data_IF_311662097707
#
_entry.id   IF_311662097707
#
_cell.length_a   1.000
_cell.length_b   1.000
_cell.length_c   1.000
_cell.angle_alpha   90.00
_cell.angle_beta   90.00
_cell.angle_gamma   90.00
#
_symmetry.space_group_name_H-M   'P 1'
#
loop_
_entity.id
_entity.type
_entity.pdbx_description
1 polymer ?
#
# COMPACT_ATOMS: atom_id res chain seq x y z
N UNK A 1 -16.86 20.24 -48.07
CA UNK A 1 -18.00 19.14 -47.05
C UNK A 1 -16.78 17.78 -46.53
N UNK A 2 -16.17 18.22 -45.56
CA UNK A 2 -15.51 17.12 -45.08
C UNK A 2 -15.98 15.96 -43.98
N UNK A 3 -16.28 14.94 -44.40
CA UNK A 3 -16.88 13.80 -43.38
C UNK A 3 -16.63 13.60 -42.64
N UNK A 4 -17.17 13.83 -41.23
CA UNK A 4 -16.28 13.58 -39.73
C UNK A 4 -16.39 12.04 -39.43
N UNK A 5 -15.28 11.47 -39.96
CA UNK A 5 -15.30 9.64 -39.69
C UNK A 5 -14.87 10.24 -38.20
N UNK A 6 -16.04 9.46 -37.44
CA UNK A 6 -16.27 9.53 -35.95
C UNK A 6 -16.24 7.69 -36.02
N UNK A 7 -14.38 8.09 -35.32
CA UNK A 7 -13.56 6.40 -35.10
C UNK A 7 -14.97 6.21 -33.48
N UNK A 8 -15.51 5.17 -33.78
CA UNK A 8 -16.57 4.59 -32.94
C UNK A 8 -16.08 3.22 -32.72
N UNK A 9 -14.64 3.21 -31.67
CA UNK A 9 -13.99 2.03 -30.89
C UNK A 9 -15.06 1.51 -29.89
N UNK A 10 -15.61 0.52 -30.73
CA UNK A 10 -16.54 -0.13 -29.91
C UNK A 10 -15.32 -0.84 -28.62
N UNK A 11 -15.32 -0.17 -27.07
CA UNK A 11 -14.81 -1.28 -26.51
C UNK A 11 -15.26 -2.54 -26.28
N UNK A 12 -14.69 -3.66 -27.02
CA UNK A 12 -14.86 -4.93 -26.59
C UNK A 12 -15.40 -5.52 -25.37
N UNK A 13 -16.52 -5.67 -25.16
CA UNK A 13 -16.77 -6.63 -24.02
C UNK A 13 -16.02 -7.35 -24.04
N UNK A 14 -15.46 -7.62 -22.88
CA UNK A 14 -14.06 -8.89 -22.39
C UNK A 14 -14.91 -9.94 -22.37
N UNK A 15 -14.65 -11.34 -22.60
CA UNK A 15 -14.74 -12.42 -22.11
C UNK A 15 -15.40 -12.78 -21.07
N UNK A 16 -16.54 -13.72 -20.27
CA UNK A 16 -16.60 -13.93 -19.12
C UNK A 16 -15.84 -15.09 -18.86
N UNK A 17 -14.90 -15.21 -17.71
CA UNK A 17 -14.52 -16.25 -17.36
C UNK A 17 -15.17 -17.33 -16.65
N UNK A 18 -14.88 -18.66 -16.93
CA UNK A 18 -15.05 -20.06 -16.73
C UNK A 18 -14.35 -20.05 -15.18
N UNK A 19 -14.75 -21.14 -14.45
CA UNK A 19 -14.28 -21.16 -13.18
C UNK A 19 -12.82 -22.10 -13.56
N UNK A 20 -13.03 -23.12 -14.41
CA UNK A 20 -11.43 -23.17 -14.81
C UNK A 20 -10.16 -22.30 -15.41
N UNK A 21 -10.58 -21.38 -15.89
CA UNK A 21 -9.81 -20.13 -16.55
C UNK A 21 -9.68 -19.60 -15.20
N UNK A 22 -10.15 -19.64 -14.35
CA UNK A 22 -9.89 -19.27 -12.84
C UNK A 22 -9.00 -19.50 -12.17
N UNK A 23 -9.28 -20.70 -11.60
CA UNK A 23 -8.41 -21.76 -11.52
C UNK A 23 -6.65 -21.76 -12.25
N UNK A 24 -6.99 -21.78 -13.08
CA UNK A 24 -5.32 -21.68 -14.25
C UNK A 24 -4.67 -20.29 -14.24
N UNK A 25 -5.62 -19.36 -13.68
CA UNK A 25 -4.75 -18.14 -13.48
C UNK A 25 -3.55 -18.17 -12.73
N UNK A 26 -2.19 -18.02 -13.60
CA UNK A 26 -1.08 -17.90 -12.46
C UNK A 26 -1.18 -16.56 -11.71
N UNK A 27 -0.39 -16.05 -10.36
CA UNK A 27 -1.10 -14.48 -9.70
C UNK A 27 0.16 -14.18 -9.24
N UNK A 28 0.97 -12.95 -9.85
CA UNK A 28 2.41 -12.54 -8.86
C UNK A 28 1.84 -12.71 -7.25
N UNK A 29 2.79 -12.81 -6.65
CA UNK A 29 2.56 -13.18 -4.97
C UNK A 29 3.75 -12.52 -4.49
N UNK A 30 3.88 -11.63 -3.27
CA UNK A 30 5.18 -11.78 -2.41
C UNK A 30 5.08 -13.26 -1.61
N UNK A 31 6.51 -13.59 -2.03
CA UNK A 31 7.18 -14.32 -1.48
C UNK A 31 7.53 -14.37 0.05
N UNK A 32 6.32 -13.90 0.76
CA UNK A 32 7.04 -13.53 2.32
C UNK A 32 7.37 -15.11 2.87
N UNK A 33 8.75 -14.66 3.95
CA UNK A 33 9.07 -15.12 4.73
C UNK A 33 8.68 -15.33 6.09
N UNK A 34 8.82 -16.18 6.99
CA UNK A 34 8.82 -15.46 8.27
C UNK A 34 7.58 -14.93 9.03
N UNK A 35 7.73 -13.86 9.99
CA UNK A 35 7.03 -13.27 10.22
C UNK A 35 5.99 -12.70 9.49
N UNK A 36 6.43 -12.57 8.41
CA UNK A 36 5.52 -11.54 7.67
C UNK A 36 4.87 -12.88 6.28
N UNK A 37 5.05 -13.81 6.47
CA UNK A 37 4.25 -15.11 6.05
C UNK A 37 3.38 -15.46 6.70
N UNK A 38 3.81 -15.42 7.98
CA UNK A 38 2.72 -15.76 9.55
C UNK A 38 1.60 -15.13 9.40
N UNK A 39 2.26 -13.57 9.09
CA UNK A 39 0.77 -12.55 9.34
C UNK A 39 -0.15 -12.10 8.03
N UNK A 40 0.61 -12.46 6.76
CA UNK A 40 -0.15 -12.08 5.69
C UNK A 40 0.06 -13.18 4.64
N UNK A 41 0.75 -14.08 4.50
CA UNK A 41 0.32 -15.47 3.72
C UNK A 41 1.29 -14.95 2.65
N UNK A 42 0.76 -15.29 1.11
CA UNK A 42 1.26 -14.79 0.03
C UNK A 42 0.20 -14.06 -0.59
N UNK A 43 -0.04 -12.70 -0.12
CA UNK A 43 -0.43 -11.47 -1.21
C UNK A 43 0.07 -11.63 -2.44
N UNK A 44 -1.11 -10.57 -3.38
CA UNK A 44 -0.92 -10.24 -4.53
C UNK A 44 0.22 -9.01 -4.66
N UNK A 45 1.18 -8.93 -5.63
CA UNK A 45 1.96 -7.58 -5.42
C UNK A 45 1.66 -6.52 -6.00
N UNK A 46 0.17 -6.54 -5.65
CA UNK A 46 -0.66 -5.39 -6.79
C UNK A 46 -2.28 -5.15 -5.82
N UNK A 47 -2.54 -4.36 -5.96
CA UNK A 47 -4.04 -3.98 -5.15
C UNK A 47 -4.23 -2.41 -4.07
N UNK A 48 -4.78 -3.08 -3.31
CA UNK A 48 -4.71 -1.93 -1.91
C UNK A 48 -4.90 -2.64 -0.88
N UNK A 49 -3.54 -2.11 0.22
CA UNK A 49 -3.83 -2.41 1.48
C UNK A 49 -3.79 -0.97 2.39
N UNK A 50 -4.77 -1.26 3.43
CA UNK A 50 -4.66 -0.48 4.50
C UNK A 50 -4.34 -0.45 5.91
N UNK A 51 -3.59 0.60 6.03
CA UNK A 51 -2.79 0.38 7.92
C UNK A 51 -3.67 1.20 8.36
N UNK A 52 -4.60 1.08 9.54
CA UNK A 52 -4.96 2.44 10.07
C UNK A 52 -4.54 2.13 12.27
N UNK A 53 -4.84 3.14 12.45
CA UNK A 53 -4.40 2.86 14.09
C UNK A 53 -4.38 4.70 14.62
N UNK A 54 -4.46 4.51 16.03
CA UNK A 54 -4.74 5.78 16.74
C UNK A 54 -3.09 6.15 17.04
N UNK A 55 -3.09 7.52 16.99
CA UNK A 55 -2.01 8.00 17.19
C UNK A 55 -0.71 7.29 18.56
N UNK A 56 0.59 7.43 17.92
CA UNK A 56 1.63 6.89 19.45
C UNK A 56 1.02 5.29 19.62
N UNK A 57 0.29 4.50 18.44
CA UNK A 57 0.05 3.33 18.96
C UNK A 57 1.05 2.09 18.06
N UNK A 58 2.07 3.37 16.91
CA UNK A 58 3.36 2.25 16.72
C UNK A 58 3.20 2.18 15.02
N UNK A 59 1.91 2.70 14.52
CA UNK A 59 2.08 2.98 13.00
C UNK A 59 3.45 3.22 12.42
N UNK A 60 4.07 3.96 12.78
CA UNK A 60 5.25 4.42 11.96
C UNK A 60 6.42 3.23 12.19
N UNK A 61 6.61 2.83 12.81
CA UNK A 61 7.61 1.69 13.33
C UNK A 61 6.98 0.52 12.42
N UNK A 62 5.50 0.30 12.41
CA UNK A 62 5.34 -1.13 11.52
C UNK A 62 5.43 -0.77 9.98
N UNK A 63 4.76 0.49 9.81
CA UNK A 63 5.28 0.92 8.20
C UNK A 63 6.33 0.69 7.77
N UNK A 64 7.49 1.30 8.63
CA UNK A 64 8.79 1.53 8.26
C UNK A 64 9.32 0.04 8.11
N UNK A 65 9.25 -0.90 9.06
CA UNK A 65 9.49 -2.10 9.01
C UNK A 65 9.10 -2.91 7.77
N UNK A 66 7.57 -2.77 7.59
CA UNK A 66 6.60 -3.11 5.99
C UNK A 66 7.57 -2.19 4.63
N UNK A 67 8.11 -1.26 4.83
CA UNK A 67 8.16 -0.80 3.70
C UNK A 67 9.62 -0.91 3.50
N UNK A 68 10.68 -1.52 4.53
CA UNK A 68 11.80 -2.52 4.20
C UNK A 68 11.94 -3.73 3.55
N UNK A 69 10.66 -4.56 4.15
CA UNK A 69 10.57 -5.76 3.32
C UNK A 69 10.28 -5.78 1.50
N UNK A 70 9.05 -4.58 1.69
CA UNK A 70 8.43 -4.28 0.24
C UNK A 70 9.76 -3.88 -0.15
N UNK A 71 10.68 -3.47 -0.06
CA UNK A 71 12.17 -2.85 -1.23
C UNK A 71 12.88 -3.93 -0.97
N UNK A 72 12.57 -5.26 -0.79
CA UNK A 72 13.72 -6.43 -0.60
C UNK A 72 12.36 -6.84 -2.44
N UNK A 73 11.34 -6.64 -2.81
CA UNK A 73 10.77 -7.41 -3.79
C UNK A 73 10.74 -6.34 -4.83
N UNK A 74 10.47 -5.03 -4.65
CA UNK A 74 10.21 -3.86 -5.90
C UNK A 74 10.95 -2.54 -5.23
N UNK A 75 10.65 -1.50 -6.35
CA UNK A 75 10.74 -0.13 -5.93
C UNK A 75 9.90 0.47 -5.17
N UNK A 76 9.85 1.42 -3.73
CA UNK A 76 8.74 1.27 -3.27
C UNK A 76 9.11 3.44 -3.64
N UNK A 77 7.77 3.69 -3.65
CA UNK A 77 7.77 5.19 -3.51
C UNK A 77 6.86 5.59 -2.07
N UNK A 78 7.38 6.01 -1.38
CA UNK A 78 7.02 6.89 0.26
C UNK A 78 6.20 7.96 0.08
N UNK A 79 5.12 8.12 -0.05
CA UNK A 79 4.63 9.56 -0.60
C UNK A 79 4.03 9.99 1.25
N UNK A 80 4.89 10.67 2.05
CA UNK A 80 4.87 11.47 3.22
C UNK A 80 4.25 12.88 2.60
N UNK A 81 3.12 13.02 2.49
CA UNK A 81 1.52 14.17 2.89
C UNK A 81 2.09 14.77 4.20
N UNK A 82 1.83 14.15 5.21
CA UNK A 82 1.92 14.44 6.50
C UNK A 82 3.05 15.29 6.85
N UNK A 83 3.54 14.43 6.90
CA UNK A 83 5.59 15.14 7.34
C UNK A 83 6.65 15.25 6.12
N UNK A 84 6.63 14.82 5.37
CA UNK A 84 6.70 15.27 4.19
C UNK A 84 8.32 14.82 4.61
N UNK A 85 9.86 15.36 4.75
CA UNK A 85 11.31 15.63 5.08
C UNK A 85 11.63 16.26 5.92
N UNK A 86 10.71 15.65 7.18
CA UNK A 86 10.84 16.38 8.67
C UNK A 86 12.23 15.82 9.54
N UNK A 87 12.66 16.70 9.74
CA UNK A 87 13.17 15.96 11.12
C UNK A 87 12.83 14.70 11.88
N UNK A 88 11.64 14.35 12.18
CA UNK A 88 11.07 13.00 12.74
C UNK A 88 11.28 12.30 11.42
N UNK A 89 11.22 12.37 10.82
CA UNK A 89 11.19 11.18 9.39
C UNK A 89 12.87 11.03 9.52
N UNK A 90 13.82 12.10 9.00
CA UNK A 90 15.31 11.30 8.87
C UNK A 90 15.26 10.85 10.38
N UNK A 91 15.16 10.85 11.54
CA UNK A 91 15.37 9.65 12.84
C UNK A 91 14.71 8.98 12.52
N UNK A 92 13.43 8.61 12.30
CA UNK A 92 12.65 7.55 11.53
C UNK A 92 14.03 6.74 10.30
N UNK A 93 14.10 7.02 9.68
CA UNK A 93 14.82 6.40 8.74
C UNK A 93 16.21 5.95 9.22
N UNK A 94 16.71 7.02 10.32
CA UNK A 94 18.13 6.58 11.13
C UNK A 94 17.80 5.16 12.02
N UNK A 95 16.88 5.05 12.66
CA UNK A 95 16.03 4.15 13.46
C UNK A 95 15.98 2.79 13.20
N UNK A 96 15.52 2.64 11.83
CA UNK A 96 14.89 1.47 11.29
C UNK A 96 16.08 1.00 10.05
N UNK A 97 16.88 1.68 10.37
CA UNK A 97 18.34 1.39 9.38
C UNK A 97 18.01 1.50 7.56
N UNK A 98 16.90 2.27 7.14
CA UNK A 98 16.36 2.86 5.88
C UNK A 98 17.50 2.88 5.03
N UNK A 99 18.59 3.44 5.36
CA UNK A 99 19.84 3.46 4.24
C UNK A 99 20.38 2.16 3.60
N UNK A 100 19.80 0.73 3.95
CA UNK A 100 19.94 -0.65 3.24
C UNK A 100 19.19 -0.70 2.63
N UNK A 101 18.28 -0.30 1.72
CA UNK A 101 16.99 -0.07 1.07
C UNK A 101 17.27 1.05 0.28
N UNK A 102 17.92 1.71 0.38
CA UNK A 102 18.09 3.37 -0.12
C UNK A 102 18.11 3.31 -1.84
N UNK A 103 18.74 2.07 -2.05
CA UNK A 103 18.54 2.27 -4.01
C UNK A 103 16.85 1.31 -4.09
N UNK A 104 15.96 1.11 -3.59
CA UNK A 104 14.71 0.48 -3.79
C UNK A 104 13.56 1.81 -3.23
N UNK A 105 13.82 2.68 -2.35
CA UNK A 105 13.26 3.07 -1.99
C UNK A 105 13.22 4.74 -2.11
N UNK A 106 12.37 5.65 -2.17
CA UNK A 106 12.53 6.91 -2.76
C UNK A 106 11.08 7.93 -1.81
N UNK A 107 11.57 8.65 -1.18
CA UNK A 107 10.40 9.43 -0.57
C UNK A 107 10.20 10.32 -1.61
N UNK A 108 8.73 11.08 -0.73
CA UNK A 108 8.15 11.93 -2.07
C UNK A 108 6.94 12.59 -1.63
N UNK A 109 6.55 14.02 -1.46
CA UNK A 109 5.71 14.79 -1.39
C UNK A 109 4.80 15.01 -2.61
N UNK A 110 4.20 14.68 -2.80
CA UNK A 110 2.72 15.07 -4.28
C UNK A 110 1.87 14.62 -3.91
N UNK A 111 0.93 15.58 -3.93
CA UNK A 111 -1.04 15.26 -4.46
C UNK A 111 -0.98 14.22 -5.17
N UNK A 112 -1.95 14.18 -5.38
CA UNK A 112 -2.67 12.48 -5.58
C UNK A 112 -2.68 12.88 -7.80
N UNK A 113 -2.67 14.02 -8.03
CA UNK A 113 -2.90 14.53 -9.19
C UNK A 113 -1.12 14.12 -10.14
N UNK A 114 -0.40 14.80 -9.77
CA UNK A 114 1.14 15.04 -9.11
C UNK A 114 1.81 13.50 -9.44
N UNK A 115 1.62 12.80 -8.56
CA UNK A 115 1.60 11.29 -8.40
C UNK A 115 1.01 10.10 -9.08
N UNK A 116 0.10 10.65 -10.22
CA UNK A 116 -0.47 9.94 -11.06
C UNK A 116 0.58 10.02 -12.28
N UNK A 117 0.51 11.31 -12.74
CA UNK A 117 2.01 11.69 -13.76
C UNK A 117 3.21 10.86 -13.13
N UNK A 118 3.42 10.72 -12.35
CA UNK A 118 4.88 10.40 -11.81
C UNK A 118 4.68 8.80 -12.26
N UNK A 119 3.36 7.78 -11.91
CA UNK A 119 3.00 6.09 -11.75
C UNK A 119 3.13 6.11 -13.23
N UNK A 120 2.70 7.36 -14.58
CA UNK A 120 2.26 6.74 -15.98
C UNK A 120 4.20 6.84 -16.64
N UNK A 121 5.50 7.03 -16.04
CA UNK A 121 6.42 7.39 -16.67
C UNK A 121 6.75 5.67 -16.83
N UNK A 122 7.65 5.45 -17.59
CA UNK A 122 8.26 4.44 -18.25
C UNK A 122 9.15 3.83 -16.71
N UNK A 123 9.03 2.57 -15.91
CA UNK A 123 9.98 2.19 -14.42
C UNK A 123 9.88 2.97 -13.73
N UNK A 124 7.96 3.67 -13.74
CA UNK A 124 7.37 4.22 -12.77
C UNK A 124 7.84 3.05 -11.31
N UNK A 125 7.43 3.38 -10.09
CA UNK A 125 7.28 2.34 -9.02
C UNK A 125 6.38 1.68 -9.15
N UNK A 126 5.99 0.22 -8.11
CA UNK A 126 4.90 -0.80 -8.60
C UNK A 126 4.17 -0.78 -7.18
N UNK A 127 5.41 -0.28 -6.17
CA UNK A 127 4.72 0.14 -4.93
C UNK A 127 4.78 1.28 -4.54
N UNK A 128 3.45 1.81 -3.79
CA UNK A 128 3.12 3.20 -3.51
C UNK A 128 2.38 3.36 -2.05
N UNK A 129 3.27 3.61 -1.17
CA UNK A 129 2.91 4.20 0.32
C UNK A 129 2.70 4.85 0.28
N UNK A 130 1.22 5.37 1.22
CA UNK A 130 0.31 6.96 1.28
C UNK A 130 0.41 6.83 2.63
N UNK A 131 1.31 7.96 2.71
CA UNK A 131 0.98 8.65 4.71
C UNK A 131 0.77 10.50 4.52
N UNK A 132 -0.69 10.44 4.97
CA UNK A 132 -1.72 9.51 5.48
C UNK A 132 -2.57 9.85 4.36
N UNK A 133 -3.91 9.00 4.24
CA UNK A 133 -4.87 9.03 3.21
C UNK A 133 -5.56 10.34 3.73
N UNK A 134 -5.96 10.69 5.06
CA UNK A 134 -6.48 12.05 5.25
C UNK A 134 -5.95 13.36 4.03
N UNK A 135 -4.90 13.05 4.11
CA UNK A 135 -3.72 14.23 3.22
C UNK A 135 -4.23 13.87 2.01
N UNK A 136 -4.59 13.29 1.41
CA UNK A 136 -4.70 13.11 -0.51
C UNK A 136 -6.48 13.80 -0.62
N UNK A 137 -7.19 14.00 0.49
CA UNK A 137 -8.66 14.21 0.14
C UNK A 137 -9.17 13.54 -0.85
N UNK A 138 -9.13 12.78 -0.92
CA UNK A 138 -9.77 11.81 -1.65
C UNK A 138 -11.23 11.06 -1.09
N UNK A 139 -11.87 11.39 -2.47
CA UNK A 139 -13.17 10.38 -2.17
C UNK A 139 -13.06 8.97 -2.25
N UNK A 140 -13.98 8.33 -1.81
CA UNK A 140 -13.98 6.71 -2.36
C UNK A 140 -13.99 6.14 -3.84
N UNK A 141 -14.45 7.27 -4.58
CA UNK A 141 -14.53 7.55 -6.07
C UNK A 141 -13.02 7.71 -7.19
N UNK A 142 -12.59 8.36 -6.26
CA UNK A 142 -11.23 9.18 -6.67
C UNK A 142 -10.32 7.57 -6.42
N UNK A 143 -10.00 6.79 -5.79
CA UNK A 143 -9.75 5.83 -4.84
C UNK A 143 -10.21 5.05 -6.14
N UNK A 144 -11.12 4.72 -6.24
CA UNK A 144 -11.71 3.55 -7.69
C UNK A 144 -10.80 3.75 -8.77
N UNK A 145 -11.15 5.12 -8.79
CA UNK A 145 -10.15 5.40 -10.12
C UNK A 145 -8.81 5.21 -10.15
N UNK A 146 -8.24 5.70 -9.34
CA UNK A 146 -6.87 5.49 -9.11
C UNK A 146 -6.08 3.66 -9.09
N UNK A 147 -6.97 3.18 -8.53
CA UNK A 147 -7.15 1.51 -8.41
C UNK A 147 -6.75 1.11 -9.85
N UNK A 148 -7.85 1.54 -10.67
CA UNK A 148 -8.74 1.23 -11.95
C UNK A 148 -7.76 1.57 -13.21
N UNK A 149 -6.99 2.76 -12.69
CA UNK A 149 -6.07 3.42 -13.30
C UNK A 149 -4.54 2.89 -13.69
N UNK A 150 -3.81 2.48 -12.13
CA UNK A 150 -2.85 1.50 -11.95
C UNK A 150 -3.13 0.22 -11.68
N UNK A 151 -3.81 -0.90 -12.48
CA UNK A 151 -4.17 -2.46 -11.83
C UNK A 151 -2.89 -3.10 -11.37
N UNK A 152 -1.64 -2.35 -12.27
CA UNK A 152 -0.69 -3.53 -11.91
C UNK A 152 0.13 -3.07 -10.49
N UNK A 153 -0.07 -1.75 -9.99
CA UNK A 153 0.15 -0.99 -8.61
C UNK A 153 -0.31 -2.02 -7.06
N UNK A 154 0.51 -2.06 -6.52
CA UNK A 154 0.43 -1.84 -4.84
C UNK A 154 0.14 -0.11 -4.12
N UNK A 155 -0.94 -0.33 -4.12
CA UNK A 155 -1.27 0.93 -3.13
C UNK A 155 -1.71 0.39 -1.61
N UNK A 156 -0.36 0.97 -0.38
CA UNK A 156 -0.25 0.94 1.19
C UNK A 156 -0.94 2.30 1.61
N UNK A 157 -2.44 2.05 1.97
CA UNK A 157 -2.34 4.23 2.53
C UNK A 157 -2.46 3.79 4.03
N UNK A 158 -2.06 3.98 4.49
CA UNK A 158 -1.90 4.41 6.29
C UNK A 158 -2.95 5.76 6.23
N UNK A 159 -3.64 5.19 7.59
CA UNK A 159 -4.65 6.00 7.80
C UNK A 159 -4.55 6.16 9.56
N UNK A 160 -5.41 7.46 9.50
CA UNK A 160 -5.78 7.96 10.98
C UNK A 160 -6.69 6.82 11.48
N UNK A 161 -6.94 6.78 12.95
CA UNK A 161 -7.86 6.39 13.27
C UNK A 161 -9.07 6.70 14.21
N UNK A 162 -10.29 6.28 14.59
CA UNK A 162 -11.30 7.24 15.41
C UNK A 162 -11.70 6.32 15.83
N UNK A 163 -11.56 5.84 17.19
CA UNK A 163 -11.60 4.18 18.32
C UNK A 163 -11.25 3.53 16.85
N UNK A 164 -11.93 2.02 17.00
CA UNK A 164 -11.23 1.19 16.00
C UNK A 164 -11.58 0.91 14.43
N UNK A 165 -12.31 2.33 13.93
CA UNK A 165 -12.18 2.38 12.60
C UNK A 165 -11.21 2.90 12.21
N UNK A 166 -10.96 3.48 10.89
CA UNK A 166 -10.63 4.70 10.08
C UNK A 166 -11.46 5.88 10.01
N UNK A 167 -10.51 7.14 10.45
CA UNK A 167 -11.10 8.48 10.28
C UNK A 167 -11.21 9.06 9.32
N UNK A 168 -13.01 9.15 8.88
CA UNK A 168 -13.80 9.65 7.97
C UNK A 168 -14.16 8.57 6.75
N UNK A 169 -15.56 8.87 6.08
CA UNK A 169 -16.26 7.80 5.96
C UNK A 169 -15.66 7.35 4.36
N UNK A 170 -14.80 8.25 3.44
CA UNK A 170 -14.33 7.67 2.51
C UNK A 170 -13.26 6.71 3.18
N UNK A 171 -12.36 7.07 4.02
CA UNK A 171 -11.14 6.14 4.37
C UNK A 171 -11.54 4.52 5.13
N UNK A 172 -12.91 4.64 5.39
CA UNK A 172 -14.06 3.71 5.76
C UNK A 172 -14.05 2.64 4.64
N UNK A 173 -14.74 3.07 3.85
CA UNK A 173 -15.17 2.67 2.37
C UNK A 173 -14.04 1.77 1.77
N UNK A 174 -12.53 2.82 2.03
CA UNK A 174 -11.16 1.60 1.34
C UNK A 174 -10.80 0.75 1.89
N UNK A 175 -10.96 1.12 3.30
CA UNK A 175 -10.76 -0.35 4.35
C UNK A 175 -11.67 -1.56 4.08
N UNK A 176 -12.77 -1.08 3.74
CA UNK A 176 -14.17 -1.88 3.39
C UNK A 176 -13.16 -2.87 2.00
N UNK A 177 -12.84 -2.24 0.98
CA UNK A 177 -12.28 -2.53 -0.56
C UNK A 177 -11.08 -3.09 -0.33
N UNK A 178 -10.22 -2.81 1.03
CA UNK A 178 -8.76 -3.16 0.59
C UNK A 178 -8.40 -4.45 0.57
N UNK A 179 -7.41 -5.51 0.17
CA UNK A 179 -7.40 -7.00 -0.12
C UNK A 179 -6.51 -6.92 0.96
N UNK A 180 -6.02 -6.53 1.69
CA UNK A 180 -5.24 -6.46 3.39
C UNK A 180 -5.82 -5.22 3.94
N UNK A 181 -6.17 -5.49 5.17
CA UNK A 181 -6.32 -4.34 5.95
C UNK A 181 -5.75 -4.85 7.49
N UNK A 182 -5.12 -4.31 7.88
CA UNK A 182 -4.45 -3.82 8.80
C UNK A 182 -4.46 -2.64 10.14
N UNK A 183 -4.92 -3.12 11.33
CA UNK A 183 -5.27 -2.82 12.43
C UNK A 183 -3.91 -2.59 13.53
N UNK A 184 -3.76 -1.42 13.97
CA UNK A 184 -2.03 -1.16 14.65
C UNK A 184 -2.89 -1.10 16.00
N UNK A 185 -2.53 -1.73 16.98
CA UNK A 185 -2.70 -0.88 18.26
C UNK A 185 -1.51 -1.49 18.99
N UNK A 186 -0.85 -1.07 20.20
CA UNK A 186 -0.01 -1.33 20.83
C UNK A 186 0.99 -1.88 20.31
N UNK A 187 1.59 -2.12 19.53
CA UNK A 187 2.79 -2.53 18.50
C UNK A 187 2.68 -3.82 18.17
N UNK A 188 0.93 -4.01 17.93
CA UNK A 188 0.60 -5.14 17.61
C UNK A 188 -0.05 -5.11 16.24
N UNK A 189 0.15 -5.57 14.86
CA UNK A 189 -0.16 -5.22 14.03
C UNK A 189 -1.22 -6.50 13.66
N UNK A 190 -2.55 -6.06 13.66
CA UNK A 190 -3.63 -7.16 13.33
C UNK A 190 -3.67 -6.98 11.70
N UNK A 191 -3.92 -8.66 11.39
CA UNK A 191 -4.37 -8.64 9.92
C UNK A 191 -5.20 -9.03 10.46
N UNK A 192 -6.29 -8.55 8.91
CA UNK A 192 -7.70 -8.94 8.45
C UNK A 192 -7.95 -8.71 6.90
N UNK A 193 -7.99 -9.65 5.81
CA UNK A 193 -8.49 -9.58 4.85
C UNK A 193 -8.62 -11.05 3.96
N UNK A 194 -8.40 -10.78 2.86
CA UNK A 194 -8.48 -11.88 1.38
C UNK A 194 -7.61 -12.59 2.07
N UNK A 195 -6.95 -12.56 2.46
CA UNK A 195 -5.24 -13.53 2.72
C UNK A 195 -5.38 -14.29 4.22
N UNK A 196 -5.41 -15.76 4.17
CA UNK A 196 -5.54 -16.16 5.73
C UNK A 196 -4.06 -16.35 6.26
N UNK A 197 -3.30 -15.27 6.89
CA UNK A 197 -2.03 -15.51 7.40
C UNK A 197 -3.13 -15.25 8.83
N UNK A 198 -1.59 -15.47 9.70
CA UNK A 198 -2.20 -15.31 11.38
C UNK A 198 -2.83 -14.31 11.43
N UNK A 199 -3.38 -13.96 12.65
CA UNK A 199 -4.37 -12.57 12.82
C UNK A 199 -3.54 -11.20 13.35
N UNK A 200 -2.21 -11.47 13.86
CA UNK A 200 -1.40 -10.56 14.43
C UNK A 200 -0.08 -10.96 13.90
N UNK A 201 0.87 -9.70 13.77
CA UNK A 201 2.01 -9.50 13.71
C UNK A 201 2.85 -8.72 15.25
N UNK A 202 3.66 -9.77 15.99
CA UNK A 202 4.25 -8.53 16.88
C UNK A 202 5.66 -7.69 16.10
N UNK A 203 5.87 -6.82 16.54
CA UNK A 203 7.03 -5.76 16.12
C UNK A 203 7.70 -4.99 16.96
N UNK A 204 8.68 -5.15 17.43
CA UNK A 204 9.32 -4.03 18.26
C UNK A 204 9.35 -2.44 18.17
N UNK A 205 9.16 -1.64 18.94
CA UNK A 205 9.40 -0.40 18.74
C UNK A 205 11.05 0.17 18.30
N UNK A 206 11.97 -0.66 18.06
CA UNK A 206 13.57 -0.44 17.39
C UNK A 206 13.85 -1.87 16.79
N UNK A 207 14.19 -1.51 15.62
CA UNK A 207 15.00 -2.21 14.55
C UNK A 207 15.74 -2.94 15.23
N UNK A 208 16.53 -2.28 16.26
CA UNK A 208 17.71 -3.12 16.54
C UNK A 208 17.76 -4.43 17.31
N UNK A 209 16.81 -4.65 18.02
CA UNK A 209 16.17 -6.01 18.70
C UNK A 209 16.55 -7.49 17.50
N UNK A 210 16.54 -7.03 15.99
CA UNK A 210 15.90 -7.48 15.66
C UNK A 210 17.12 -8.74 15.08
N UNK A 211 18.36 -8.15 15.32
CA UNK A 211 19.84 -8.92 14.77
C UNK A 211 20.62 -9.64 16.19
N UNK A 212 19.48 -10.05 17.61
CA UNK A 212 19.90 -10.65 18.46
C UNK A 212 18.99 -11.81 19.10
N UNK A 213 18.54 -12.32 17.52
CA UNK A 213 17.96 -14.00 17.75
C UNK A 213 17.86 -14.60 16.57
#
# INVERSE_FOLDING_TARGET
MEEEKKDNKKAGMKRALNVRDILNKKYDVFPFEGKWKDAFDTPEVRGCWFVWGNSGNGKTSFVMQLCKELCKYDRVAFNSLEEGTSLTVQNNLRRFGMAEVSRHLAFIKEDIPTLKIRLRRHKSFNIVIIDSFQYTQMTYRDYIQLKEEFPDKLFVFISHARGKNPKGDAATSVMYDADLKIWVEGYVAFSKGRYQGSTCLLYTSDAADDLTR
#
